data_IF_230412276618
#
_entry.id   IF_230412276618
#
_cell.length_a   1.000
_cell.length_b   1.000
_cell.length_c   1.000
_cell.angle_alpha   90.00
_cell.angle_beta   90.00
_cell.angle_gamma   90.00
#
_symmetry.space_group_name_H-M   'P 1'
#
loop_
_entity.id
_entity.type
_entity.pdbx_description
1 polymer ?
#
# COMPACT_ATOMS: atom_id res chain seq x y z
N UNK A 1 19.54 10.92 10.79
CA UNK A 1 17.66 10.39 11.46
C UNK A 1 17.10 10.21 10.61
N UNK A 2 16.15 9.30 10.32
CA UNK A 2 15.31 9.05 9.03
C UNK A 2 14.41 9.44 9.53
N UNK A 3 13.87 10.45 8.54
CA UNK A 3 12.31 11.25 8.81
C UNK A 3 10.91 10.48 7.74
N UNK A 4 10.23 10.65 7.79
CA UNK A 4 8.93 10.50 7.44
C UNK A 4 7.87 11.23 7.22
N UNK A 5 7.78 11.59 5.85
CA UNK A 5 7.10 12.97 5.15
C UNK A 5 6.83 12.92 3.79
N UNK A 6 5.09 13.66 3.70
CA UNK A 6 5.03 13.55 2.15
C UNK A 6 5.40 13.80 1.23
N UNK A 7 5.69 12.76 0.43
CA UNK A 7 6.33 12.98 -1.03
C UNK A 7 5.92 14.66 -1.77
N UNK A 8 6.78 15.13 -2.26
CA UNK A 8 7.36 16.59 -2.67
C UNK A 8 7.15 15.78 -4.36
N UNK A 9 6.82 16.96 -5.53
CA UNK A 9 7.08 16.70 -6.78
C UNK A 9 8.68 16.67 -6.67
N UNK A 10 9.20 16.99 -6.09
CA UNK A 10 11.02 16.93 -6.27
C UNK A 10 11.07 15.56 -5.75
N UNK A 11 10.52 14.40 -5.06
CA UNK A 11 10.90 13.63 -4.79
C UNK A 11 10.32 12.17 -5.47
N UNK A 12 9.59 12.64 -6.35
CA UNK A 12 8.73 11.36 -7.39
C UNK A 12 9.58 10.52 -8.47
N UNK A 13 11.13 11.08 -8.88
CA UNK A 13 12.03 10.25 -9.53
C UNK A 13 12.67 8.57 -8.67
N UNK A 14 13.24 9.68 -7.87
CA UNK A 14 13.41 8.94 -6.09
C UNK A 14 12.73 8.04 -5.93
N UNK A 15 11.19 8.07 -5.60
CA UNK A 15 10.66 7.24 -5.40
C UNK A 15 10.40 5.73 -6.27
N UNK A 16 10.49 6.42 -7.02
CA UNK A 16 10.45 5.26 -8.65
C UNK A 16 11.59 4.58 -8.37
N UNK A 17 13.01 4.98 -8.08
CA UNK A 17 13.83 4.19 -7.96
C UNK A 17 13.44 3.39 -6.97
N UNK A 18 13.62 3.97 -5.74
CA UNK A 18 13.38 2.89 -4.95
C UNK A 18 12.36 2.20 -4.65
N UNK A 19 11.41 2.05 -5.66
CA UNK A 19 10.84 0.84 -5.91
C UNK A 19 10.82 0.14 -6.72
N UNK A 20 12.02 0.81 -7.82
CA UNK A 20 12.43 -0.19 -8.51
C UNK A 20 13.41 -1.01 -8.21
N UNK A 21 14.26 -0.48 -7.34
CA UNK A 21 15.89 -1.63 -6.51
C UNK A 21 15.41 -2.65 -5.29
N UNK A 22 14.17 -1.62 -4.62
CA UNK A 22 13.45 -2.84 -3.69
C UNK A 22 12.93 -4.28 -4.10
N UNK A 23 11.95 -3.76 -5.64
CA UNK A 23 11.52 -5.32 -5.99
C UNK A 23 12.14 -5.86 -6.87
N UNK A 24 13.43 -5.22 -7.48
CA UNK A 24 14.23 -5.34 -8.85
C UNK A 24 13.38 -5.83 -9.96
N UNK A 25 12.15 -4.71 -10.18
CA UNK A 25 11.46 -4.73 -11.16
C UNK A 25 11.04 -3.38 -11.69
N UNK A 26 10.15 -3.28 -12.95
CA UNK A 26 9.88 -2.23 -13.19
C UNK A 26 8.23 -2.13 -12.69
N UNK A 27 7.49 -3.61 -12.75
CA UNK A 27 6.43 -2.94 -11.98
C UNK A 27 5.43 -2.40 -11.40
N UNK A 28 6.02 -2.17 -10.16
CA UNK A 28 5.52 -1.68 -9.03
C UNK A 28 5.67 -0.47 -9.50
N UNK A 29 6.98 0.45 -9.97
CA UNK A 29 7.36 1.82 -10.37
C UNK A 29 5.64 2.09 -10.91
N UNK A 30 5.81 0.88 -12.18
CA UNK A 30 4.72 1.32 -13.04
C UNK A 30 3.45 1.40 -12.00
N UNK A 31 3.03 0.92 -11.19
CA UNK A 31 1.52 1.12 -10.99
C UNK A 31 1.50 2.34 -9.84
N UNK A 32 2.78 2.78 -9.64
CA UNK A 32 3.08 4.31 -9.06
C UNK A 32 3.31 5.17 -9.61
N UNK A 33 3.22 4.96 -10.80
CA UNK A 33 3.46 6.21 -12.31
C UNK A 33 1.54 6.44 -12.58
N UNK A 34 0.76 4.87 -12.82
CA UNK A 34 -0.29 5.04 -12.87
C UNK A 34 -1.56 5.67 -11.42
N UNK A 35 -1.39 5.48 -10.77
CA UNK A 35 -2.42 6.10 -9.96
C UNK A 35 -1.69 7.49 -9.08
N UNK A 36 -0.32 7.75 -8.73
CA UNK A 36 0.00 8.96 -8.00
C UNK A 36 -0.61 10.27 -8.39
N UNK A 37 -1.15 10.34 -9.72
CA UNK A 37 -2.17 11.84 -9.97
C UNK A 37 -3.60 11.42 -9.93
N UNK A 38 -3.92 10.38 -9.51
CA UNK A 38 -5.29 10.15 -9.67
C UNK A 38 -6.32 10.57 -8.20
N UNK A 39 -7.41 10.74 -8.47
CA UNK A 39 -7.92 11.40 -7.30
C UNK A 39 -8.02 10.15 -6.06
N UNK A 40 -7.64 10.87 -4.55
CA UNK A 40 -7.73 10.21 -3.58
C UNK A 40 -6.19 9.50 -3.38
N UNK A 41 -5.34 9.51 -4.31
CA UNK A 41 -3.97 9.45 -4.29
C UNK A 41 -2.92 10.03 -3.12
N UNK A 42 -2.06 9.45 -2.60
CA UNK A 42 -0.84 10.31 -1.65
C UNK A 42 0.20 9.24 -1.54
N UNK A 43 1.22 9.65 -1.24
CA UNK A 43 2.13 9.06 -0.82
C UNK A 43 3.24 9.52 0.47
N UNK A 44 3.71 8.53 0.89
CA UNK A 44 5.16 9.06 1.93
C UNK A 44 6.33 8.91 1.41
N UNK A 45 7.23 9.55 2.07
CA UNK A 45 8.78 9.16 1.73
C UNK A 45 9.45 9.01 2.83
N UNK A 46 10.77 8.29 3.38
CA UNK A 46 11.32 8.08 4.23
C UNK A 46 12.81 8.63 3.63
N UNK A 47 13.00 9.90 4.20
CA UNK A 47 14.24 10.81 3.92
C UNK A 47 15.26 10.47 5.16
N UNK A 48 16.63 10.06 4.57
CA UNK A 48 17.55 10.91 5.59
C UNK A 48 18.99 10.91 5.35
N UNK A 49 19.36 12.66 5.49
CA UNK A 49 20.30 13.56 4.83
C UNK A 49 20.32 14.02 2.92
N UNK A 50 19.03 14.18 3.05
CA UNK A 50 18.39 14.60 1.66
C UNK A 50 18.09 12.93 0.53
N UNK A 51 18.56 11.86 1.31
CA UNK A 51 18.27 11.09 0.42
C UNK A 51 17.08 10.11 0.62
N UNK A 52 16.28 9.93 -0.37
CA UNK A 52 15.27 8.73 -0.62
C UNK A 52 15.19 7.40 -0.40
N UNK A 53 15.06 7.24 1.06
CA UNK A 53 15.59 5.57 1.30
C UNK A 53 14.18 4.55 1.01
N UNK A 54 13.07 4.75 0.87
CA UNK A 54 11.88 4.41 1.36
C UNK A 54 10.85 5.03 0.69
N UNK A 55 9.48 4.68 0.42
CA UNK A 55 8.64 5.18 -0.15
C UNK A 55 7.04 3.98 -0.04
N UNK A 56 5.82 4.77 0.21
CA UNK A 56 4.95 4.20 0.43
C UNK A 56 3.61 4.59 -0.37
N UNK A 57 2.99 3.97 -1.24
CA UNK A 57 1.90 4.74 -2.57
C UNK A 57 0.24 4.16 -1.56
N UNK A 58 -0.35 5.18 -1.78
CA UNK A 58 -1.97 5.22 -1.80
C UNK A 58 -2.62 5.49 -2.77
N UNK A 59 -3.57 4.76 -2.72
CA UNK A 59 -4.45 4.89 -4.18
C UNK A 59 -6.02 4.71 -3.99
N UNK A 60 -7.12 5.20 -5.10
CA UNK A 60 -8.31 4.92 -4.32
C UNK A 60 -8.66 3.64 -4.72
N UNK A 61 -9.53 2.97 -3.66
CA UNK A 61 -10.38 1.40 -4.43
C UNK A 61 -11.50 1.67 -3.61
N UNK A 62 -12.41 0.66 -4.17
CA UNK A 62 -13.93 0.21 -3.40
C UNK A 62 -14.06 -0.88 -3.13
N UNK A 63 -15.03 -0.53 -1.99
CA UNK A 63 -15.83 -1.70 -1.32
C UNK A 63 -17.52 -1.48 -1.55
N UNK A 64 -17.50 -2.41 -2.88
CA UNK A 64 -19.10 -2.09 -3.29
C UNK A 64 -19.06 -0.63 -3.37
N UNK A 65 -20.08 0.21 -3.00
CA UNK A 65 -19.61 1.48 -3.06
C UNK A 65 -18.85 2.58 -2.19
N UNK A 66 -18.47 1.99 -1.06
CA UNK A 66 -17.78 2.84 -0.26
C UNK A 66 -16.47 2.92 -0.83
N UNK A 67 -15.80 3.97 -0.81
CA UNK A 67 -14.34 4.77 -1.03
C UNK A 67 -13.88 4.04 -0.02
N UNK A 68 -12.99 3.62 -0.55
CA UNK A 68 -11.50 3.26 0.39
C UNK A 68 -10.05 3.54 -0.30
N UNK A 69 -8.91 3.47 0.24
CA UNK A 69 -7.91 3.34 0.42
C UNK A 69 -7.14 2.27 -0.35
N UNK A 70 -6.37 1.90 -1.37
CA UNK A 70 -5.10 0.93 -1.56
C UNK A 70 -3.78 0.79 -0.71
N UNK A 71 -3.10 0.53 -0.10
CA UNK A 71 -1.54 0.81 0.31
C UNK A 71 -0.92 -0.16 -0.83
N UNK A 72 -0.19 0.11 -1.80
CA UNK A 72 0.77 -0.52 -2.23
C UNK A 72 1.49 0.82 -3.67
N UNK A 73 2.24 0.29 -4.22
CA UNK A 73 3.36 -0.51 -3.49
C UNK A 73 4.01 0.25 -1.91
N UNK A 74 5.06 -0.66 -1.32
CA UNK A 74 5.59 -0.04 -0.40
C UNK A 74 7.11 -0.94 -0.46
N UNK A 75 8.24 -0.10 -0.67
CA UNK A 75 9.45 -0.58 -1.13
C UNK A 75 10.83 0.47 0.24
N UNK A 76 11.36 -0.14 -0.01
CA UNK A 76 12.52 0.37 1.00
C UNK A 76 14.22 0.00 -0.33
N UNK A 77 14.90 0.82 0.36
CA UNK A 77 16.34 0.69 -0.54
C UNK A 77 16.96 -0.50 0.07
N UNK A 78 17.40 -1.94 -0.56
CA UNK A 78 18.14 -3.13 -0.40
C UNK A 78 18.71 -2.89 1.27
N UNK A 79 19.83 -1.89 1.11
CA UNK A 79 21.13 -1.66 1.77
C UNK A 79 20.25 -1.06 3.08
N UNK A 80 18.66 -0.89 3.06
CA UNK A 80 18.16 0.02 3.96
C UNK A 80 17.33 -0.77 4.74
N UNK A 81 17.27 -1.78 4.04
CA UNK A 81 15.92 -2.57 4.98
C UNK A 81 16.18 -3.14 6.12
N UNK A 82 15.22 -3.85 6.72
CA UNK A 82 15.68 -4.26 8.53
C UNK A 82 16.03 -3.49 9.74
N UNK A 83 15.32 -1.88 8.99
CA UNK A 83 15.89 -0.87 10.18
C UNK A 83 14.59 -0.34 10.39
N UNK A 84 13.24 -1.28 10.31
CA UNK A 84 12.25 -1.06 10.62
C UNK A 84 11.49 0.62 9.70
N UNK A 85 12.13 0.85 8.34
CA UNK A 85 11.52 2.19 8.03
C UNK A 85 10.12 1.79 7.08
N UNK A 86 10.46 0.25 6.54
CA UNK A 86 8.88 0.04 5.93
C UNK A 86 7.62 0.08 7.11
N UNK A 87 8.14 -0.41 8.14
CA UNK A 87 6.95 -0.41 8.95
C UNK A 87 6.34 1.22 9.66
N UNK A 88 7.55 1.89 9.71
CA UNK A 88 7.14 3.41 9.95
C UNK A 88 6.23 4.31 8.96
N UNK A 89 6.65 4.02 7.58
CA UNK A 89 5.69 4.15 6.15
C UNK A 89 4.62 3.62 6.66
N UNK A 90 4.26 2.39 6.90
CA UNK A 90 3.08 1.92 7.10
C UNK A 90 2.13 2.39 8.13
N UNK A 91 2.97 2.81 9.13
CA UNK A 91 2.16 3.54 10.28
C UNK A 91 1.71 4.87 9.99
N UNK A 92 2.73 5.79 9.58
CA UNK A 92 2.73 7.01 9.24
C UNK A 92 1.48 6.98 7.87
N UNK A 93 1.52 6.15 6.83
CA UNK A 93 0.58 6.34 6.19
C UNK A 93 -0.92 5.88 6.93
N UNK A 94 -1.12 4.85 7.85
CA UNK A 94 -2.72 4.36 8.41
C UNK A 94 -2.47 6.11 8.88
N UNK A 95 -2.06 6.80 9.66
CA UNK A 95 -2.50 8.06 10.44
C UNK A 95 -2.85 8.70 9.69
N UNK A 96 -2.41 8.85 8.12
CA UNK A 96 -2.44 9.89 6.88
C UNK A 96 -3.46 9.70 6.74
N UNK A 97 -4.03 8.61 6.31
CA UNK A 97 -5.31 7.67 5.83
C UNK A 97 -6.24 8.33 6.63
N UNK A 98 -6.19 8.11 8.45
CA UNK A 98 -7.29 8.26 9.13
C UNK A 98 -7.75 9.84 8.94
N UNK A 99 -6.56 10.87 9.20
CA UNK A 99 -6.90 12.07 9.17
C UNK A 99 -7.31 12.84 7.79
N UNK A 100 -7.30 12.11 6.67
CA UNK A 100 -8.05 12.15 5.56
C UNK A 100 -9.57 12.00 5.30
N UNK A 101 -10.08 11.23 6.77
CA UNK A 101 -11.36 11.02 6.33
C UNK A 101 -11.44 9.29 6.01
N UNK A 102 -10.39 8.60 5.57
CA UNK A 102 -10.84 7.38 4.69
C UNK A 102 -10.93 6.25 6.00
N UNK A 103 -12.40 5.83 5.42
CA UNK A 103 -12.94 4.35 6.49
C UNK A 103 -12.18 3.40 6.33
N UNK A 104 -11.08 2.97 5.25
CA UNK A 104 -10.35 1.74 5.51
C UNK A 104 -9.76 1.54 4.75
N UNK A 105 -8.30 0.90 4.79
CA UNK A 105 -6.90 0.81 3.72
C UNK A 105 -7.01 -0.88 3.65
N UNK A 106 -6.89 -0.99 2.40
CA UNK A 106 -6.45 -2.16 1.62
C UNK A 106 -5.62 -2.57 1.42
N UNK A 107 -4.82 -3.91 1.79
CA UNK A 107 -3.92 -4.59 0.54
C UNK A 107 -3.77 -5.75 0.39
N UNK A 108 -2.48 -6.16 -0.28
CA UNK A 108 -2.24 -7.67 -0.68
C UNK A 108 -1.27 -7.58 -0.14
N UNK A 109 -0.90 -8.65 1.06
CA UNK A 109 0.42 -8.99 1.87
C UNK A 109 0.44 -10.35 2.51
N UNK A 110 1.21 -10.87 3.44
CA UNK A 110 0.93 -11.45 4.51
C UNK A 110 0.49 -10.98 5.71
N UNK A 111 -0.35 -12.08 5.89
CA UNK A 111 -1.01 -11.54 7.49
C UNK A 111 -0.34 -11.80 8.23
N UNK A 112 0.76 -12.94 8.49
CA UNK A 112 2.04 -12.37 9.57
C UNK A 112 2.58 -11.18 9.81
N UNK A 113 2.53 -10.53 8.95
CA UNK A 113 3.34 -9.17 8.98
C UNK A 113 2.37 -8.24 9.21
N UNK A 114 1.33 -8.13 8.47
CA UNK A 114 0.72 -7.15 8.78
C UNK A 114 -0.44 -7.29 9.77
N UNK A 115 -0.89 -8.01 10.30
CA UNK A 115 -1.78 -8.01 11.57
C UNK A 115 -1.09 -7.32 12.82
N UNK A 116 0.37 -6.92 12.52
CA UNK A 116 1.09 -6.32 13.73
C UNK A 116 0.46 -4.78 13.29
N UNK A 117 0.19 -3.98 11.98
CA UNK A 117 -0.18 -2.63 12.31
C UNK A 117 -1.83 -2.50 12.08
N UNK A 118 -2.92 -3.83 12.46
CA UNK A 118 -4.25 -3.87 12.91
C UNK A 118 -4.94 -3.84 11.39
N UNK A 119 -4.22 -4.73 10.22
CA UNK A 119 -4.93 -5.18 9.27
C UNK A 119 -5.07 -6.60 9.66
N UNK A 120 -6.56 -7.45 9.27
CA UNK A 120 -6.93 -8.79 9.23
C UNK A 120 -7.28 -9.42 8.47
N UNK A 121 -7.33 -10.26 7.84
CA UNK A 121 -8.21 -11.29 6.52
C UNK A 121 -9.55 -10.38 6.40
N UNK A 122 -9.63 -10.01 5.06
CA UNK A 122 -11.15 -9.47 4.56
C UNK A 122 -12.28 -10.50 4.80
N UNK A 123 -11.75 -11.59 4.28
CA UNK A 123 -12.48 -12.76 4.76
C UNK A 123 -13.49 -13.20 5.84
N UNK A 124 -12.20 -12.41 7.17
CA UNK A 124 -12.63 -12.45 8.22
C UNK A 124 -14.76 -11.48 8.43
N UNK A 125 -14.87 -10.24 7.16
CA UNK A 125 -15.52 -9.58 7.22
C UNK A 125 -16.55 -9.79 5.78
N UNK A 126 -16.07 -11.19 5.27
CA UNK A 126 -17.29 -11.54 4.03
C UNK A 126 -16.41 -11.04 2.77
N UNK A 127 -15.81 -10.90 2.75
CA UNK A 127 -14.99 -10.54 1.76
C UNK A 127 -14.10 -10.92 0.64
N UNK A 128 -14.34 -10.44 -0.23
CA UNK A 128 -13.62 -11.77 -1.43
C UNK A 128 -12.26 -10.89 -1.75
N UNK A 129 -11.32 -11.88 -1.94
CA UNK A 129 -10.10 -11.15 -2.67
C UNK A 129 -10.08 -11.61 -4.20
N UNK A 130 -10.35 -10.12 -5.28
CA UNK A 130 -10.43 -10.79 -6.47
C UNK A 130 -9.13 -11.21 -6.79
N UNK A 131 -7.96 -11.07 -6.66
CA UNK A 131 -6.80 -11.48 -6.71
C UNK A 131 -6.42 -12.99 -6.77
N UNK A 132 -6.92 -13.86 -5.68
CA UNK A 132 -7.30 -14.91 -5.60
C UNK A 132 -6.93 -15.84 -6.08
N UNK A 133 -5.83 -16.84 -6.24
CA UNK A 133 -5.51 -17.82 -7.59
C UNK A 133 -4.36 -17.60 -7.95
N UNK A 134 -4.04 -18.93 -8.59
CA UNK A 134 -2.49 -18.98 -9.38
C UNK A 134 -2.12 -17.92 -10.43
N UNK A 135 -1.21 -16.88 -10.36
CA UNK A 135 -0.82 -16.20 -11.11
C UNK A 135 -0.04 -16.81 -12.50
N UNK A 136 0.34 -16.99 -13.48
CA UNK A 136 0.62 -16.96 -14.63
C UNK A 136 2.10 -17.60 -14.37
N UNK A 137 2.91 -16.86 -13.43
CA UNK A 137 4.33 -16.88 -13.16
C UNK A 137 3.86 -18.38 -12.18
N UNK A 138 2.51 -19.03 -11.85
CA UNK A 138 2.65 -20.23 -10.79
C UNK A 138 3.22 -19.84 -9.31
N UNK A 139 2.76 -18.67 -8.91
CA UNK A 139 2.78 -18.00 -7.66
C UNK A 139 1.45 -18.15 -7.40
N UNK A 140 1.11 -18.31 -6.16
CA UNK A 140 -0.21 -18.80 -5.31
C UNK A 140 -0.50 -17.29 -4.41
N UNK A 141 -1.91 -16.91 -4.82
CA UNK A 141 -2.28 -15.53 -3.62
C UNK A 141 -3.36 -16.48 -3.37
N UNK A 142 -3.37 -16.46 -1.61
CA UNK A 142 -4.61 -17.02 -1.08
C UNK A 142 -5.59 -16.04 -0.77
N UNK A 143 -6.53 -16.44 -0.34
CA UNK A 143 -7.51 -15.61 -0.37
C UNK A 143 -7.74 -14.92 1.40
N UNK A 144 -6.65 -15.41 2.39
CA UNK A 144 -6.48 -14.43 2.96
C UNK A 144 -5.43 -13.51 3.13
N UNK A 145 -4.64 -13.64 2.05
CA UNK A 145 -3.70 -12.26 1.74
C UNK A 145 -3.98 -10.90 1.75
N UNK A 146 -5.66 -10.91 0.85
CA UNK A 146 -6.19 -9.49 0.67
C UNK A 146 -6.54 -9.33 2.52
N UNK A 147 -5.91 -8.03 2.87
CA UNK A 147 -6.22 -7.77 4.64
C UNK A 147 -6.42 -6.23 4.55
N UNK A 148 -7.32 -5.99 5.70
CA UNK A 148 -8.12 -4.89 5.40
C UNK A 148 -7.49 -4.03 7.30
N UNK A 149 -7.56 -3.16 7.22
CA UNK A 149 -7.47 -1.69 8.34
C UNK A 149 -8.71 -0.94 8.60
N UNK A 150 -9.56 -1.30 9.33
CA UNK A 150 -10.56 -0.57 9.45
C UNK A 150 -10.40 0.78 9.82
N UNK A 151 -10.48 1.97 9.59
CA UNK A 151 -10.54 3.15 10.38
C UNK A 151 -11.57 3.48 11.37
N UNK A 152 -12.93 3.41 10.43
CA UNK A 152 -14.13 3.54 11.49
C UNK A 152 -15.07 2.44 11.32
N UNK A 153 -15.78 2.42 12.59
CA UNK A 153 -16.91 1.27 12.68
C UNK A 153 -18.09 1.65 11.84
N UNK A 154 -17.90 1.15 10.59
CA UNK A 154 -18.98 0.48 9.64
C UNK A 154 -18.61 -0.83 8.99
N UNK A 155 -20.35 -0.98 8.55
CA UNK A 155 -20.23 -1.78 7.45
C UNK A 155 -19.51 -2.06 6.18
N UNK A 156 -19.01 -2.68 5.61
CA UNK A 156 -18.15 -2.96 4.60
C UNK A 156 -18.66 -4.13 3.99
N UNK A 157 -19.21 -3.94 2.66
CA UNK A 157 -19.74 -5.27 1.80
C UNK A 157 -19.98 -4.38 0.30
N UNK A 158 -19.99 -5.61 -0.58
CA UNK A 158 -19.50 -6.12 -2.15
C UNK A 158 -18.35 -6.34 -2.12
N UNK A 159 -18.72 -6.28 -4.21
CA UNK A 159 -17.35 -6.29 -4.74
C UNK A 159 -16.13 -5.53 -4.24
N UNK A 160 -14.82 -6.01 -3.77
CA UNK A 160 -13.56 -5.15 -4.01
C UNK A 160 -12.58 -4.99 -5.54
N UNK A 161 -12.65 -3.30 -5.62
CA UNK A 161 -12.36 -3.09 -6.67
C UNK A 161 -10.97 -2.29 -6.51
N UNK A 162 -9.92 -2.34 -7.48
CA UNK A 162 -8.85 -1.68 -7.11
C UNK A 162 -8.46 -1.17 -8.59
N UNK A 163 -7.61 -0.17 -8.40
CA UNK A 163 -7.43 0.47 -9.41
C UNK A 163 -6.71 -0.45 -11.11
N UNK A 164 -7.29 -0.17 -12.25
CA UNK A 164 -6.65 -1.54 -13.01
C UNK A 164 -5.53 -1.43 -12.94
N UNK A 165 -4.03 -0.93 -12.81
CA UNK A 165 -3.45 -0.55 -12.76
C UNK A 165 -2.89 -2.40 -11.95
N UNK A 166 -3.56 -2.53 -10.64
CA UNK A 166 -2.83 -3.57 -10.25
C UNK A 166 -3.29 -4.94 -11.06
N UNK A 167 -3.82 -4.98 -11.81
CA UNK A 167 -3.51 -6.11 -13.11
C UNK A 167 -5.23 -6.77 -13.15
#
# INVERSE_FOLDING_TARGET
MVQIRPEEPRDRDAALEVERVAFGSDEESRIVEAVRDEPGSFALIAEEDGVVLGHVQFSRAWIGRTAVVALGPVGVRPEHQDRGIGSRLIRAGLEEARSRGEVAVILLGSPAFYARFGFEPGSGLGLSNPFAGTRPDGFEIAEEDFMIARLHDMPLAGEVRWHPAFG
#
